data_IF_974428057836
#
_entry.id   IF_974428057836
#
_cell.length_a   1.000
_cell.length_b   1.000
_cell.length_c   1.000
_cell.angle_alpha   90.00
_cell.angle_beta   90.00
_cell.angle_gamma   90.00
#
_symmetry.space_group_name_H-M   'P 1'
#
loop_
_entity.id
_entity.type
_entity.pdbx_description
1 polymer ?
#
# COMPACT_ATOMS: atom_id res chain seq x y z
N UNK A 1 -16.89 -17.20 20.59
CA UNK A 1 -16.24 -16.26 20.38
C UNK A 1 -14.87 -15.50 19.89
N UNK A 2 -14.17 -15.67 19.05
CA UNK A 2 -12.44 -15.65 18.52
C UNK A 2 -12.09 -14.23 18.91
N UNK A 3 -11.47 -13.79 19.33
CA UNK A 3 -10.26 -12.80 19.62
C UNK A 3 -9.23 -13.05 18.72
N UNK A 4 -9.08 -12.07 17.04
CA UNK A 4 -7.77 -12.83 16.39
C UNK A 4 -7.53 -11.58 16.96
N UNK A 5 -6.40 -11.62 17.58
CA UNK A 5 -5.28 -10.41 17.71
C UNK A 5 -4.00 -9.85 16.37
N UNK A 6 -4.23 -9.14 15.77
CA UNK A 6 -3.60 -9.05 14.46
C UNK A 6 -2.58 -7.68 15.01
N UNK A 7 -1.68 -8.24 14.46
CA UNK A 7 -0.27 -7.78 14.61
C UNK A 7 -0.09 -6.84 13.49
N UNK A 8 0.06 -5.52 13.70
CA UNK A 8 0.39 -4.40 12.52
C UNK A 8 1.16 -3.21 12.80
N UNK A 9 2.18 -3.17 12.17
CA UNK A 9 3.47 -2.47 12.58
C UNK A 9 4.10 -2.23 14.15
N UNK A 10 3.91 -3.46 14.60
CA UNK A 10 4.36 -3.65 15.85
C UNK A 10 3.39 -3.31 16.98
N UNK A 11 2.51 -2.90 16.82
CA UNK A 11 0.94 -2.50 17.94
C UNK A 11 0.12 -3.84 18.14
N UNK A 12 -0.51 -3.99 18.87
CA UNK A 12 -1.40 -4.81 18.80
C UNK A 12 -2.53 -3.64 19.56
N UNK A 13 -3.62 -3.96 18.69
CA UNK A 13 -4.69 -3.07 18.03
C UNK A 13 -5.87 -4.23 18.49
N UNK A 14 -7.07 -4.30 19.44
CA UNK A 14 -8.22 -5.26 19.37
C UNK A 14 -9.45 -4.64 18.12
N UNK A 15 -9.21 -5.96 16.87
CA UNK A 15 -10.16 -5.26 16.09
C UNK A 15 -11.10 -6.38 15.93
N UNK A 16 -12.04 -5.89 15.67
CA UNK A 16 -13.33 -6.94 15.48
C UNK A 16 -13.68 -6.92 13.49
N UNK A 17 -13.57 -7.59 13.02
CA UNK A 17 -14.08 -8.40 11.87
C UNK A 17 -16.03 -7.90 11.72
N UNK A 18 -15.92 -7.84 10.67
CA UNK A 18 -17.58 -7.43 10.10
C UNK A 18 -17.29 -7.62 8.88
N UNK A 19 -18.43 -9.08 8.25
CA UNK A 19 -18.98 -9.31 7.17
C UNK A 19 -19.64 -8.42 6.54
N UNK A 20 -19.60 -8.16 5.62
CA UNK A 20 -20.96 -7.43 4.32
C UNK A 20 -20.93 -7.87 2.88
N UNK A 21 -21.82 -7.20 2.35
CA UNK A 21 -21.85 -7.76 0.81
C UNK A 21 -21.84 -6.64 0.00
N UNK A 22 -21.31 -6.85 -1.10
CA UNK A 22 -21.31 -5.44 -2.17
C UNK A 22 -22.52 -5.39 -2.76
N UNK A 23 -23.13 -4.38 -2.52
CA UNK A 23 -24.75 -3.95 -3.45
C UNK A 23 -24.42 -2.83 -3.97
N UNK A 24 -24.68 -2.87 -5.40
CA UNK A 24 -24.51 -1.73 -6.09
C UNK A 24 -22.88 -0.80 -5.82
N UNK A 25 -22.61 -1.54 -5.66
CA UNK A 25 -20.50 -1.30 -5.74
C UNK A 25 -20.33 -0.53 -4.32
N UNK A 26 -21.29 -0.48 -2.93
CA UNK A 26 -21.26 -0.26 -1.69
C UNK A 26 -20.98 -1.69 -1.25
N UNK A 27 -20.11 -1.48 0.54
CA UNK A 27 -20.04 -2.23 1.05
C UNK A 27 -21.25 -2.28 1.84
N UNK A 28 -22.38 -3.30 2.16
CA UNK A 28 -23.34 -2.93 3.10
C UNK A 28 -23.06 -4.26 4.39
N UNK A 29 -22.62 -3.55 5.35
CA UNK A 29 -22.76 -4.65 6.37
C UNK A 29 -24.11 -5.48 6.80
N UNK A 30 -23.75 -6.94 7.30
CA UNK A 30 -25.45 -7.09 7.53
C UNK A 30 -25.89 -6.94 8.90
N UNK A 31 -25.09 -5.96 9.90
CA UNK A 31 -25.64 -5.67 11.23
C UNK A 31 -25.52 -4.21 11.09
N UNK A 32 -26.57 -3.58 11.27
CA UNK A 32 -26.78 -2.42 11.90
C UNK A 32 -25.54 -1.42 12.76
N UNK A 33 -24.25 -1.83 11.92
CA UNK A 33 -23.05 -1.57 13.03
C UNK A 33 -22.59 0.27 12.22
N UNK A 34 -22.91 0.65 13.40
CA UNK A 34 -22.07 2.21 13.28
C UNK A 34 -20.08 2.04 13.31
N UNK A 35 -19.76 2.48 12.64
CA UNK A 35 -18.38 2.45 12.49
C UNK A 35 -18.13 4.17 12.96
N UNK A 36 -16.58 3.88 14.36
CA UNK A 36 -16.75 5.56 15.16
C UNK A 36 -16.01 6.59 13.06
N UNK A 37 -16.44 7.39 13.78
CA UNK A 37 -15.39 8.78 12.94
C UNK A 37 -14.03 8.03 12.63
N UNK A 38 -13.14 8.27 11.33
CA UNK A 38 -12.09 8.22 10.77
C UNK A 38 -11.57 6.59 10.90
N UNK A 39 -12.85 5.86 11.24
CA UNK A 39 -12.37 4.72 11.56
C UNK A 39 -11.73 4.23 9.71
N UNK A 40 -10.47 3.21 9.55
CA UNK A 40 -9.88 2.83 8.43
C UNK A 40 -10.53 1.40 8.05
N UNK A 41 -10.98 1.23 7.09
CA UNK A 41 -11.62 0.50 6.23
C UNK A 41 -10.77 -0.75 5.65
N UNK A 42 -10.69 -1.56 5.71
CA UNK A 42 -9.77 -2.85 4.55
C UNK A 42 -10.97 -3.57 3.91
N UNK A 43 -10.83 -4.36 2.97
CA UNK A 43 -11.50 -4.48 2.51
C UNK A 43 -10.79 -6.10 1.87
N UNK A 44 -10.92 -7.27 2.04
CA UNK A 44 -10.40 -8.56 1.75
C UNK A 44 -11.24 -9.39 0.59
N UNK A 45 -10.33 -9.50 -0.39
CA UNK A 45 -11.26 -10.04 -1.99
C UNK A 45 -10.15 -11.26 -2.00
N UNK A 46 -10.86 -12.85 -2.08
CA UNK A 46 -9.68 -13.76 -2.36
C UNK A 46 -9.78 -13.55 -3.66
N UNK A 47 -8.87 -13.80 -4.63
CA UNK A 47 -8.27 -13.75 -5.91
C UNK A 47 -8.22 -12.15 -7.01
N UNK A 48 -7.69 -11.25 -5.97
CA UNK A 48 -8.52 -9.99 -6.91
C UNK A 48 -7.21 -9.70 -7.58
N UNK A 49 -6.76 -9.40 -8.48
CA UNK A 49 -5.82 -8.98 -9.26
C UNK A 49 -6.17 -7.39 -8.84
N UNK A 50 -5.66 -6.58 -8.30
CA UNK A 50 -5.31 -5.22 -8.23
C UNK A 50 -4.92 -4.69 -9.97
N UNK A 51 -5.73 -4.38 -10.48
CA UNK A 51 -5.16 -3.08 -11.53
C UNK A 51 -4.59 -2.10 -10.83
N UNK A 52 -3.56 -2.00 -9.82
CA UNK A 52 -2.35 -1.53 -9.34
C UNK A 52 -2.36 -0.44 -11.07
N UNK A 53 -2.73 1.05 -11.05
CA UNK A 53 -2.31 1.83 -11.71
C UNK A 53 -0.79 2.14 -11.39
N UNK A 54 -0.39 1.49 -10.21
CA UNK A 54 1.49 1.65 -10.92
C UNK A 54 1.63 1.51 -11.91
N UNK A 55 1.86 2.83 -12.83
CA UNK A 55 2.25 2.56 -14.05
C UNK A 55 3.59 1.52 -14.55
N UNK A 56 3.07 0.20 -14.79
CA UNK A 56 4.13 -0.40 -15.26
C UNK A 56 5.01 0.42 -16.57
N UNK A 57 5.90 0.61 -15.91
CA UNK A 57 6.62 2.00 -16.89
C UNK A 57 7.37 1.28 -17.70
N UNK A 58 7.09 1.23 -19.17
CA UNK A 58 7.30 0.35 -20.31
C UNK A 58 8.94 1.07 -20.40
N UNK A 59 10.30 0.17 -20.64
CA UNK A 59 11.47 0.85 -20.67
C UNK A 59 11.97 1.22 -21.96
N UNK A 60 11.22 1.21 -22.94
CA UNK A 60 11.35 1.96 -24.29
C UNK A 60 10.28 3.24 -24.64
N UNK A 61 9.49 3.37 -23.73
CA UNK A 61 8.50 4.42 -23.31
C UNK A 61 9.26 5.24 -22.81
N UNK A 62 10.32 4.77 -21.85
CA UNK A 62 10.76 5.97 -20.88
C UNK A 62 12.03 6.41 -21.68
N UNK A 63 13.45 5.38 -22.69
CA UNK A 63 13.88 6.06 -23.61
C UNK A 63 13.06 6.80 -24.84
N UNK A 64 12.17 6.15 -24.96
CA UNK A 64 11.74 7.78 -25.85
C UNK A 64 11.33 8.84 -25.86
N UNK A 65 11.24 8.89 -24.23
CA UNK A 65 11.38 10.45 -23.73
C UNK A 65 12.16 11.21 -22.89
N UNK A 66 13.79 10.44 -23.26
CA UNK A 66 14.94 10.65 -22.97
C UNK A 66 14.86 11.92 -24.12
N UNK A 67 15.38 13.27 -23.51
CA UNK A 67 15.95 14.12 -24.89
C UNK A 67 17.45 13.49 -24.99
N UNK A 68 17.11 14.13 -26.61
CA UNK A 68 18.67 13.40 -27.16
C UNK A 68 20.05 14.26 -26.82
N UNK A 69 20.09 14.87 -26.14
CA UNK A 69 21.04 15.47 -25.14
C UNK A 69 21.14 15.24 -23.59
N UNK A 70 20.71 14.56 -23.39
CA UNK A 70 21.09 13.87 -22.16
C UNK A 70 22.48 13.03 -21.88
N UNK A 71 23.48 14.16 -21.07
CA UNK A 71 24.13 13.71 -20.58
C UNK A 71 24.35 13.35 -19.06
N UNK A 72 24.68 11.61 -18.90
CA UNK A 72 24.45 11.29 -17.64
C UNK A 72 26.12 11.77 -16.86
N UNK A 73 26.36 12.22 -15.78
CA UNK A 73 27.26 12.47 -14.99
C UNK A 73 26.95 11.53 -13.35
N UNK A 74 27.86 10.97 -13.05
CA UNK A 74 28.48 10.56 -11.93
C UNK A 74 28.70 11.20 -10.99
N UNK A 75 27.39 11.15 -10.35
CA UNK A 75 27.25 12.24 -9.16
C UNK A 75 27.75 11.53 -8.17
N UNK A 76 29.64 11.62 -7.89
CA UNK A 76 30.49 11.33 -6.34
C UNK A 76 29.98 11.61 -5.36
N UNK A 77 29.32 10.81 -4.57
CA UNK A 77 28.73 11.15 -2.86
C UNK A 77 29.64 11.48 -2.13
N UNK A 78 30.92 11.74 -2.48
CA UNK A 78 32.30 12.19 -1.47
C UNK A 78 32.55 11.17 -0.93
N UNK A 79 33.34 11.09 0.06
CA UNK A 79 34.19 9.66 0.81
C UNK A 79 33.14 9.50 1.85
N UNK A 80 33.51 7.75 2.06
CA UNK A 80 32.11 7.50 2.82
C UNK A 80 32.22 8.16 4.35
N UNK A 81 31.27 8.69 4.68
CA UNK A 81 31.59 9.19 6.27
C UNK A 81 30.69 8.44 7.39
N UNK A 82 31.09 7.19 7.59
CA UNK A 82 30.45 6.59 8.45
C UNK A 82 31.60 5.39 9.55
N UNK A 83 32.23 5.84 10.53
CA UNK A 83 32.34 4.49 11.36
C UNK A 83 31.88 4.70 12.32
N UNK A 84 30.27 4.55 12.51
CA UNK A 84 29.66 4.43 13.64
C UNK A 84 30.02 3.09 14.31
N UNK A 85 30.73 3.08 15.52
CA UNK A 85 30.90 1.88 16.11
C UNK A 85 30.12 0.98 16.90
N UNK A 86 29.71 0.13 16.26
CA UNK A 86 28.64 -1.12 16.58
C UNK A 86 28.58 -1.39 17.92
#
# INVERSE_FOLDING_TARGET
MYHIINIFGGMLMPVKTFQGMVEKGQVKLAAKIRLPEKAKVYVVVPDFEENANGEKFNLAELVSRMPSDYQVSEESFGEPVGKEEW
#
